data_IF_361547756299
#
_entry.id   IF_361547756299
#
_cell.length_a   1.000
_cell.length_b   1.000
_cell.length_c   1.000
_cell.angle_alpha   90.00
_cell.angle_beta   90.00
_cell.angle_gamma   90.00
#
_symmetry.space_group_name_H-M   'P 1'
#
loop_
_entity.id
_entity.type
_entity.pdbx_description
1 polymer ?
#
# COMPACT_ATOMS: atom_id res chain seq x y z
N UNK A 1 2.83 -12.69 23.40
CA UNK A 1 3.26 -11.28 22.35
C UNK A 1 2.28 -11.22 21.88
N UNK A 2 1.05 -9.73 21.75
CA UNK A 2 0.43 -9.55 20.78
C UNK A 2 1.03 -8.81 19.75
N UNK A 3 0.94 -9.38 18.42
CA UNK A 3 1.33 -9.38 16.76
C UNK A 3 0.77 -8.03 16.03
N UNK A 4 0.72 -7.21 15.95
CA UNK A 4 0.51 -5.85 15.52
C UNK A 4 0.29 -5.74 13.90
N UNK A 5 -0.86 -5.03 12.97
CA UNK A 5 -0.32 -5.26 11.54
C UNK A 5 0.27 -4.22 11.14
N UNK A 6 0.90 -3.82 10.10
CA UNK A 6 1.73 -3.44 9.63
C UNK A 6 0.75 -2.10 8.30
N UNK A 7 1.99 -1.32 8.17
CA UNK A 7 1.22 -0.07 7.06
C UNK A 7 1.08 -0.94 5.85
N UNK A 8 0.14 -0.72 4.96
CA UNK A 8 -0.15 -0.57 3.58
C UNK A 8 -0.78 0.12 2.46
N UNK A 9 -0.22 0.09 1.25
CA UNK A 9 -0.47 0.75 0.25
C UNK A 9 -1.47 0.14 -0.62
N UNK A 10 -2.70 0.62 -1.30
CA UNK A 10 -3.64 -0.16 -1.84
C UNK A 10 -3.57 0.66 -3.04
N UNK A 11 -3.67 0.01 -4.12
CA UNK A 11 -4.14 0.12 -5.47
C UNK A 11 -5.84 -0.13 -6.17
N UNK A 12 -6.13 0.66 -6.24
CA UNK A 12 -7.63 0.48 -6.36
C UNK A 12 -7.53 0.07 -8.08
N UNK A 13 -8.02 -0.90 -8.80
CA UNK A 13 -7.78 -1.35 -10.20
C UNK A 13 -9.23 -1.40 -10.58
N UNK A 14 -9.60 -0.79 -11.56
CA UNK A 14 -11.44 -1.04 -11.87
C UNK A 14 -11.21 -1.65 -13.43
N UNK A 15 -11.57 -2.64 -13.70
CA UNK A 15 -11.21 -3.62 -14.64
C UNK A 15 -12.49 -3.27 -15.76
N UNK A 16 -13.49 -2.31 -15.44
CA UNK A 16 -14.68 -2.24 -16.09
C UNK A 16 -15.12 -1.31 -17.16
N UNK A 17 -13.80 -0.86 -17.54
CA UNK A 17 -13.94 0.38 -18.53
C UNK A 17 -12.50 0.26 -19.58
N UNK A 18 -12.77 -0.14 -20.74
CA UNK A 18 -12.15 -0.11 -21.70
C UNK A 18 -11.74 1.60 -22.05
N UNK A 19 -10.29 2.04 -21.91
CA UNK A 19 -10.28 2.97 -22.27
C UNK A 19 -10.70 3.61 -23.83
N UNK A 20 -11.48 4.67 -23.61
CA UNK A 20 -11.82 5.48 -25.03
C UNK A 20 -10.54 6.69 -24.51
N UNK A 21 -10.13 6.44 -26.23
CA UNK A 21 -9.09 7.56 -26.68
C UNK A 21 -9.84 8.76 -26.73
N UNK A 22 -8.69 9.41 -25.91
CA UNK A 22 -8.30 10.85 -26.38
C UNK A 22 -9.49 11.79 -25.30
N UNK A 23 -8.70 12.25 -24.24
CA UNK A 23 -8.61 13.62 -23.77
C UNK A 23 -7.16 13.87 -23.73
N UNK A 24 -6.30 14.98 -24.10
CA UNK A 24 -5.21 15.58 -24.12
C UNK A 24 -5.86 16.88 -23.37
N UNK A 25 -5.90 16.73 -21.66
CA UNK A 25 -5.71 17.72 -21.06
C UNK A 25 -4.06 18.27 -20.41
N UNK A 26 -3.26 18.90 -20.92
CA UNK A 26 -2.35 19.51 -20.32
C UNK A 26 -2.67 20.48 -19.17
N UNK A 27 -1.98 20.19 -17.86
CA UNK A 27 -2.29 20.17 -16.76
C UNK A 27 -1.08 21.19 -16.89
N UNK A 28 -0.73 21.85 -16.89
CA UNK A 28 -0.14 23.69 -16.25
C UNK A 28 0.19 23.53 -14.65
N UNK A 29 1.10 22.80 -13.79
CA UNK A 29 1.50 23.24 -12.82
C UNK A 29 2.70 23.81 -12.08
N UNK A 30 2.56 25.34 -12.42
CA UNK A 30 3.55 25.84 -11.98
C UNK A 30 3.25 26.26 -10.48
N UNK A 31 3.81 25.72 -9.32
CA UNK A 31 3.64 26.29 -8.09
C UNK A 31 4.89 26.63 -7.27
N UNK A 32 5.15 27.30 -7.33
CA UNK A 32 6.52 28.22 -6.56
C UNK A 32 6.35 28.27 -5.35
N UNK A 33 6.36 27.33 -4.55
CA UNK A 33 6.11 27.42 -3.41
C UNK A 33 7.29 26.95 -2.40
N UNK A 34 7.52 28.11 -2.09
CA UNK A 34 8.43 27.90 -0.96
C UNK A 34 8.60 27.27 0.22
N UNK A 35 8.93 26.27 -0.01
CA UNK A 35 8.88 25.02 1.10
C UNK A 35 9.45 26.03 2.54
N UNK A 36 8.61 26.06 3.40
CA UNK A 36 9.16 26.65 4.20
C UNK A 36 9.61 25.45 5.43
N UNK A 37 10.72 25.06 5.64
CA UNK A 37 11.23 24.25 6.46
C UNK A 37 10.26 24.35 7.89
N UNK A 38 9.75 23.20 7.94
CA UNK A 38 8.77 23.60 9.39
C UNK A 38 9.91 22.53 10.53
N UNK A 39 10.70 23.56 11.14
CA UNK A 39 11.50 23.08 12.09
C UNK A 39 10.76 21.98 13.27
N UNK A 40 11.09 21.02 13.03
CA UNK A 40 10.48 19.69 14.20
C UNK A 40 10.49 20.26 15.76
N UNK A 41 9.50 21.13 15.76
CA UNK A 41 8.73 20.97 17.27
C UNK A 41 8.23 19.56 17.78
N UNK A 42 8.87 18.81 18.67
CA UNK A 42 8.45 17.95 19.01
C UNK A 42 7.03 18.05 19.53
N UNK A 43 5.79 17.30 18.66
CA UNK A 43 4.44 17.65 18.92
C UNK A 43 4.07 15.99 20.15
N UNK A 44 3.60 16.34 20.77
CA UNK A 44 3.27 15.25 21.69
C UNK A 44 1.72 14.77 21.08
N UNK A 45 1.54 13.39 21.36
CA UNK A 45 1.15 12.49 21.37
C UNK A 45 -0.34 13.05 21.51
N UNK A 46 -1.07 13.54 22.77
CA UNK A 46 -2.22 13.86 23.04
C UNK A 46 -2.47 14.71 22.45
N UNK A 47 -1.61 15.71 21.68
CA UNK A 47 -1.79 16.89 20.80
C UNK A 47 -2.37 16.46 19.55
N UNK A 48 -1.88 15.48 19.46
CA UNK A 48 -1.97 15.61 17.94
C UNK A 48 -3.50 14.28 17.60
N UNK A 49 -3.44 13.90 18.34
CA UNK A 49 -4.98 12.72 18.61
C UNK A 49 -6.08 14.01 18.96
N UNK A 50 -6.10 14.90 19.71
CA UNK A 50 -6.88 15.59 19.87
C UNK A 50 -7.03 16.86 18.87
N UNK A 51 -5.87 17.04 17.80
CA UNK A 51 -5.95 17.85 16.58
C UNK A 51 -6.65 16.93 15.68
N UNK A 52 -6.81 15.49 15.28
CA UNK A 52 -7.22 14.82 14.59
C UNK A 52 -9.24 14.66 15.08
N UNK A 53 -9.15 14.92 15.87
CA UNK A 53 -11.05 15.02 16.29
C UNK A 53 -11.75 15.75 15.54
N UNK A 54 -12.70 15.00 14.83
CA UNK A 54 -13.61 15.42 13.80
C UNK A 54 -13.77 14.81 12.31
N UNK A 55 -12.93 13.77 12.21
CA UNK A 55 -12.57 13.22 10.86
C UNK A 55 -13.28 11.94 10.71
N UNK A 56 -14.04 11.06 11.65
CA UNK A 56 -14.83 10.10 11.76
C UNK A 56 -15.95 9.85 12.57
N UNK A 57 -16.99 10.63 11.97
CA UNK A 57 -18.35 10.02 12.59
C UNK A 57 -18.93 8.49 12.80
N UNK A 58 -19.87 8.19 13.15
CA UNK A 58 -20.03 6.50 13.54
C UNK A 58 -20.70 5.70 12.27
N UNK A 59 -21.48 6.58 11.60
CA UNK A 59 -21.89 6.05 10.34
C UNK A 59 -20.78 4.95 9.31
N UNK A 60 -19.82 5.38 9.50
CA UNK A 60 -18.70 4.54 8.49
C UNK A 60 -18.36 3.24 9.12
N UNK A 61 -18.95 2.67 10.16
CA UNK A 61 -18.55 0.91 10.47
C UNK A 61 -19.63 0.14 9.56
N UNK A 62 -20.94 0.75 9.99
CA UNK A 62 -22.12 -0.09 8.79
C UNK A 62 -21.39 0.20 6.96
N UNK A 63 -21.29 1.44 6.76
CA UNK A 63 -20.71 1.88 5.65
C UNK A 63 -19.58 1.15 5.06
N UNK A 64 -18.38 0.52 5.60
CA UNK A 64 -17.35 -0.24 5.73
C UNK A 64 -17.99 -1.90 5.33
N UNK A 65 -18.83 -2.52 6.16
CA UNK A 65 -19.64 -3.77 6.39
C UNK A 65 -19.88 -3.82 5.45
N UNK A 66 -20.63 -3.04 4.76
CA UNK A 66 -21.67 -3.34 3.72
C UNK A 66 -21.06 -3.22 2.07
N UNK A 67 -19.94 -2.30 2.32
CA UNK A 67 -19.07 -2.64 1.41
C UNK A 67 -17.95 -3.30 1.15
N UNK A 68 -17.32 -4.04 2.06
CA UNK A 68 -16.88 -5.04 2.36
C UNK A 68 -17.52 -6.57 1.71
N UNK A 69 -18.70 -6.32 2.15
CA UNK A 69 -20.02 -7.90 1.89
C UNK A 69 -19.81 -7.78 0.25
N UNK A 70 -20.12 -6.48 -0.36
CA UNK A 70 -20.03 -6.15 -1.84
C UNK A 70 -19.07 -6.50 -2.56
N UNK A 71 -17.74 -6.78 -1.75
CA UNK A 71 -16.75 -6.65 -2.42
C UNK A 71 -16.66 -8.37 -2.91
N UNK A 72 -16.24 -8.38 -4.69
CA UNK A 72 -16.31 -9.29 -5.05
C UNK A 72 -14.98 -9.11 -6.17
N UNK A 73 -14.10 -9.38 -5.31
CA UNK A 73 -13.01 -9.14 -6.18
C UNK A 73 -11.35 -9.67 -4.90
N UNK A 74 -10.50 -10.80 -5.38
CA UNK A 74 -9.28 -11.08 -5.02
C UNK A 74 -8.59 -9.97 -4.54
N UNK A 75 -8.18 -9.67 -3.11
CA UNK A 75 -6.97 -8.82 -2.78
C UNK A 75 -5.78 -9.94 -2.93
N UNK A 76 -5.29 -8.71 -3.55
CA UNK A 76 -3.84 -9.37 -3.50
C UNK A 76 -2.64 -9.08 -3.13
N UNK A 77 -2.22 -9.71 -1.17
CA UNK A 77 -0.85 -8.38 -1.02
C UNK A 77 0.65 -9.16 -1.23
N UNK A 78 1.30 -7.93 -1.89
CA UNK A 78 2.92 -8.34 -2.00
C UNK A 78 3.26 -7.34 -0.49
N UNK A 79 4.20 -8.84 -0.48
CA UNK A 79 4.66 -8.34 0.84
C UNK A 79 6.32 -8.42 0.66
N UNK A 80 7.19 -7.52 1.35
CA UNK A 80 8.50 -6.66 0.87
C UNK A 80 9.05 -7.98 2.04
N UNK A 81 8.57 -8.36 2.93
CA UNK A 81 9.57 -8.87 4.32
C UNK A 81 8.31 -9.60 5.11
N UNK A 82 8.87 -10.72 5.80
CA UNK A 82 7.92 -12.30 6.28
C UNK A 82 7.48 -11.53 7.43
N UNK A 83 7.68 -10.67 8.20
CA UNK A 83 7.44 -10.15 9.13
C UNK A 83 5.84 -9.62 8.84
N UNK A 84 5.47 -9.45 8.21
CA UNK A 84 4.19 -9.15 7.80
C UNK A 84 3.58 -9.92 7.37
N UNK A 85 3.22 -11.06 7.71
CA UNK A 85 2.65 -12.05 7.49
C UNK A 85 2.16 -12.55 9.04
N UNK A 86 2.96 -12.12 10.15
CA UNK A 86 2.70 -12.75 11.68
C UNK A 86 1.26 -12.14 11.80
N UNK A 87 0.95 -10.99 11.35
CA UNK A 87 -0.57 -10.26 11.83
C UNK A 87 -1.79 -11.15 11.43
N UNK A 88 -1.58 -12.39 10.23
CA UNK A 88 -2.53 -12.89 9.61
C UNK A 88 -2.77 -14.24 10.15
N UNK A 89 -3.79 -14.83 9.79
CA UNK A 89 -4.33 -16.10 10.31
C UNK A 89 -5.05 -17.10 8.99
N UNK A 90 -5.00 -18.14 8.98
CA UNK A 90 -6.04 -19.15 7.97
C UNK A 90 -6.03 -18.43 6.53
N UNK A 91 -5.40 -17.36 5.93
CA UNK A 91 -4.66 -17.06 4.68
C UNK A 91 -3.64 -17.56 3.73
N UNK A 92 -3.52 -18.21 2.84
CA UNK A 92 -2.76 -18.75 1.74
C UNK A 92 -1.57 -17.62 1.83
N UNK A 93 0.04 -17.68 2.14
CA UNK A 93 1.24 -16.79 1.47
C UNK A 93 2.00 -17.92 0.47
N UNK A 94 2.00 -17.39 -0.46
CA UNK A 94 2.95 -17.72 -1.79
C UNK A 94 4.66 -17.33 -1.85
N UNK A 95 5.27 -17.91 -1.89
CA UNK A 95 6.97 -17.35 -1.79
C UNK A 95 7.02 -17.67 -3.29
N UNK A 96 6.81 -17.72 -4.15
CA UNK A 96 6.72 -17.73 -5.62
C UNK A 96 5.41 -16.59 -5.92
N UNK A 97 6.03 -16.44 -7.33
CA UNK A 97 4.73 -15.81 -7.85
C UNK A 97 4.61 -16.28 -9.66
N UNK A 98 5.19 -17.40 -9.95
CA UNK A 98 4.46 -17.85 -11.23
C UNK A 98 3.04 -17.76 -11.64
N UNK A 99 2.69 -17.88 -12.98
CA UNK A 99 1.51 -17.35 -13.31
C UNK A 99 0.59 -18.15 -12.36
N UNK A 100 0.78 -19.87 -12.40
CA UNK A 100 0.39 -21.18 -12.17
C UNK A 100 0.03 -20.98 -10.50
N UNK A 101 1.21 -20.39 -9.75
CA UNK A 101 0.94 -19.80 -8.19
C UNK A 101 -0.12 -18.76 -8.07
N UNK A 102 0.12 -17.50 -8.96
CA UNK A 102 -0.79 -16.71 -8.76
C UNK A 102 -2.28 -16.93 -9.28
N UNK A 103 -2.44 -18.21 -9.97
CA UNK A 103 -3.55 -18.46 -10.50
C UNK A 103 -4.65 -19.92 -9.29
N UNK A 104 -3.73 -20.38 -8.59
CA UNK A 104 -3.98 -21.03 -7.31
C UNK A 104 -4.22 -19.93 -6.20
N UNK A 105 -3.76 -18.44 -5.96
CA UNK A 105 -4.57 -17.64 -5.38
C UNK A 105 -6.18 -17.54 -5.70
N UNK A 106 -5.76 -16.93 -6.69
CA UNK A 106 -7.52 -16.59 -7.49
C UNK A 106 -8.65 -17.92 -7.52
N UNK A 107 -8.23 -18.87 -7.83
CA UNK A 107 -9.14 -20.17 -7.56
C UNK A 107 -9.65 -20.45 -6.29
N UNK A 108 -8.50 -20.16 -5.19
CA UNK A 108 -9.01 -20.71 -3.73
C UNK A 108 -10.15 -19.89 -3.36
N UNK A 109 -11.04 -20.48 -3.16
CA UNK A 109 -12.12 -19.75 -1.75
C UNK A 109 -11.79 -18.34 -1.08
N UNK A 110 -10.40 -18.32 -0.63
CA UNK A 110 -9.98 -17.08 0.30
C UNK A 110 -10.26 -15.69 -0.69
N UNK A 111 -10.67 -14.71 -0.21
CA UNK A 111 -10.48 -13.64 -0.78
C UNK A 111 -9.39 -13.12 -0.56
N UNK A 112 -8.20 -13.20 0.33
CA UNK A 112 -7.05 -12.37 0.21
C UNK A 112 -6.03 -13.48 0.12
N UNK A 113 -5.07 -13.31 -0.33
CA UNK A 113 -3.42 -14.02 -0.28
C UNK A 113 -2.05 -13.13 -0.52
N UNK A 114 -0.97 -13.74 0.21
CA UNK A 114 -0.62 -13.05 0.14
C UNK A 114 0.84 -13.36 -1.12
N UNK A 115 1.62 -12.72 -1.42
CA UNK A 115 3.09 -13.36 -2.09
C UNK A 115 4.31 -12.58 -1.75
N UNK A 116 4.49 -13.29 -0.91
CA UNK A 116 6.19 -12.85 -0.31
C UNK A 116 7.03 -12.13 -1.54
N UNK A 117 7.30 -10.98 -1.74
CA UNK A 117 9.02 -10.68 -2.71
C UNK A 117 9.61 -10.50 -1.84
N UNK A 118 10.15 -10.50 -0.08
CA UNK A 118 10.96 -10.20 0.55
C UNK A 118 12.11 -8.95 -0.55
N UNK A 119 11.47 -8.52 -1.07
CA UNK A 119 12.03 -7.29 -2.11
C UNK A 119 12.86 -6.40 -1.32
N UNK A 120 12.46 -5.93 0.50
CA UNK A 120 13.21 -5.10 0.92
C UNK A 120 14.55 -5.10 0.94
N UNK A 121 14.98 -6.52 1.15
CA UNK A 121 16.59 -7.22 0.62
C UNK A 121 17.22 -7.26 -0.21
N UNK A 122 16.55 -6.54 -1.31
CA UNK A 122 16.78 -6.50 -3.10
C UNK A 122 17.59 -4.91 -3.33
N UNK A 123 18.20 -4.87 -4.15
CA UNK A 123 18.29 -3.74 -4.96
C UNK A 123 16.94 -3.33 -5.46
N UNK A 124 16.86 -2.43 -5.88
CA UNK A 124 15.49 -1.53 -6.59
C UNK A 124 15.27 -1.72 -7.90
N UNK A 125 16.47 -1.97 -8.75
CA UNK A 125 16.78 -2.78 -10.09
C UNK A 125 16.01 -3.85 -9.81
N UNK A 126 15.79 -4.98 -9.18
CA UNK A 126 15.46 -6.08 -9.03
C UNK A 126 14.43 -6.36 -8.68
N UNK A 127 13.68 -5.23 -7.21
CA UNK A 127 12.30 -5.08 -6.83
C UNK A 127 11.46 -4.55 -7.86
N UNK A 128 11.84 -3.69 -8.58
CA UNK A 128 11.14 -2.70 -9.88
C UNK A 128 10.98 -4.15 -10.76
N UNK A 129 11.97 -5.13 -11.39
CA UNK A 129 11.91 -6.24 -11.78
C UNK A 129 10.60 -7.29 -11.79
N UNK A 130 10.76 -7.67 -10.21
CA UNK A 130 9.42 -8.32 -9.87
C UNK A 130 8.16 -8.18 -9.89
N UNK A 131 8.15 -6.55 -9.15
CA UNK A 131 6.90 -6.26 -9.26
C UNK A 131 6.02 -5.89 -10.56
N UNK A 132 7.02 -5.95 -11.44
CA UNK A 132 6.18 -5.70 -12.84
C UNK A 132 5.65 -6.98 -13.15
N UNK A 133 6.72 -8.10 -13.33
CA UNK A 133 6.40 -9.72 -13.15
C UNK A 133 5.48 -10.27 -12.95
N UNK A 134 5.05 -9.71 -11.25
CA UNK A 134 3.86 -9.87 -10.72
C UNK A 134 2.72 -9.22 -11.04
N UNK A 135 2.63 -8.37 -11.70
CA UNK A 135 1.53 -7.32 -11.85
C UNK A 135 0.74 -7.99 -13.07
N UNK A 136 2.23 -8.43 -14.52
CA UNK A 136 2.06 -8.76 -15.16
C UNK A 136 1.22 -10.33 -15.07
N UNK A 137 1.69 -11.33 -14.24
CA UNK A 137 0.98 -12.29 -13.61
C UNK A 137 -0.34 -12.08 -13.32
N UNK A 138 -0.47 -11.08 -12.58
CA UNK A 138 -2.29 -10.67 -11.82
C UNK A 138 -3.17 -10.41 -12.56
N UNK A 139 -2.58 -9.36 -13.49
CA UNK A 139 -3.31 -9.17 -14.91
C UNK A 139 -4.23 -10.22 -15.67
N UNK A 140 -2.74 -11.46 -16.17
CA UNK A 140 -3.19 -12.31 -16.96
C UNK A 140 -3.98 -13.02 -16.46
N UNK A 141 -4.35 -13.77 -14.92
CA UNK A 141 -5.01 -14.18 -14.45
C UNK A 141 -6.15 -14.00 -14.18
N UNK A 142 -6.31 -12.29 -14.05
CA UNK A 142 -7.72 -11.74 -13.85
C UNK A 142 -8.47 -11.78 -14.89
N UNK A 143 -7.82 -11.97 -16.17
CA UNK A 143 -8.33 -11.38 -17.60
C UNK A 143 -9.15 -13.23 -17.61
N UNK A 144 -8.19 -13.95 -17.68
CA UNK A 144 -7.92 -15.47 -17.97
C UNK A 144 -9.71 -16.16 -16.99
N UNK A 145 -9.74 -15.54 -15.77
CA UNK A 145 -10.52 -15.82 -14.73
C UNK A 145 -12.30 -15.06 -14.33
N UNK A 146 -11.98 -13.88 -15.37
CA UNK A 146 -12.75 -13.00 -14.92
C UNK A 146 -13.15 -12.07 -13.71
N UNK A 147 -12.35 -12.65 -12.92
CA UNK A 147 -12.46 -12.06 -11.59
C UNK A 147 -11.64 -10.55 -11.31
N UNK A 148 -11.93 -9.56 -10.66
CA UNK A 148 -11.33 -8.36 -10.14
C UNK A 148 -10.39 -8.46 -9.03
N UNK A 149 -9.60 -7.71 -9.24
CA UNK A 149 -8.52 -7.63 -8.08
C UNK A 149 -8.33 -6.33 -7.18
N UNK A 150 -7.96 -6.23 -6.24
CA UNK A 150 -6.93 -5.27 -5.43
C UNK A 150 -5.41 -5.76 -5.18
N UNK A 151 -4.87 -4.91 -5.77
CA UNK A 151 -3.42 -5.29 -5.52
C UNK A 151 -2.99 -3.73 -4.53
N UNK A 152 -2.24 -4.73 -3.39
CA UNK A 152 -1.60 -3.77 -2.05
C UNK A 152 -0.26 -4.33 -2.42
N UNK A 153 0.79 -3.31 -1.97
CA UNK A 153 2.23 -3.06 -1.72
C UNK A 153 1.88 -3.18 -0.24
N UNK A 154 2.34 -4.00 0.28
CA UNK A 154 2.70 -4.08 2.09
C UNK A 154 3.93 -3.52 2.33
N UNK A 155 4.66 -2.83 2.44
CA UNK A 155 5.96 -2.38 2.78
C UNK A 155 6.27 -1.97 4.35
N UNK A 156 7.29 -1.28 4.62
CA UNK A 156 8.30 -0.99 6.09
C UNK A 156 7.16 0.26 6.07
N UNK A 157 6.79 0.03 7.56
CA UNK A 157 6.73 1.35 7.86
C UNK A 157 6.85 2.72 8.77
N UNK A 158 8.16 2.14 8.31
CA UNK A 158 9.10 3.32 8.11
C UNK A 158 9.70 4.12 7.10
N UNK A 159 8.99 3.36 5.90
CA UNK A 159 9.06 3.22 4.88
C UNK A 159 10.53 2.81 3.90
N UNK A 160 11.62 1.74 4.71
CA UNK A 160 12.39 1.36 4.22
C UNK A 160 12.19 0.45 3.62
N UNK A 161 12.33 0.63 2.26
CA UNK A 161 11.99 -0.41 0.83
C UNK A 161 12.27 0.61 -0.49
N UNK A 162 11.68 0.37 -1.38
CA UNK A 162 11.64 0.73 -3.03
C UNK A 162 10.71 1.81 -3.24
N UNK A 163 9.77 1.86 -2.20
CA UNK A 163 8.94 3.27 -2.47
C UNK A 163 9.16 4.91 -3.10
N UNK A 164 8.87 5.10 -3.97
CA UNK A 164 7.75 5.09 -4.87
C UNK A 164 8.18 3.91 -6.23
N UNK A 165 9.17 3.55 -6.48
CA UNK A 165 9.48 2.62 -7.55
C UNK A 165 8.71 1.31 -7.69
N UNK A 166 8.73 0.62 -6.43
CA UNK A 166 7.79 -1.00 -6.86
C UNK A 166 6.29 -0.10 -6.99
N UNK A 167 5.25 0.74 -6.36
CA UNK A 167 4.44 0.69 -6.65
C UNK A 167 4.35 1.53 -8.34
N UNK A 168 5.45 2.55 -8.99
CA UNK A 168 5.19 2.54 -9.91
C UNK A 168 5.45 1.21 -11.35
N UNK A 169 6.32 0.77 -10.86
CA UNK A 169 6.39 -0.47 -11.61
C UNK A 169 5.10 -1.12 -11.62
N UNK A 170 3.80 -1.39 -10.37
CA UNK A 170 2.74 -2.20 -10.60
C UNK A 170 2.02 -1.45 -11.35
N UNK A 171 1.90 -0.54 -11.42
CA UNK A 171 0.65 0.70 -11.77
C UNK A 171 1.00 1.05 -13.75
N UNK A 172 2.52 0.83 -13.70
CA UNK A 172 2.64 1.22 -15.36
C UNK A 172 2.63 -0.07 -15.72
N UNK A 173 3.02 -1.54 -14.94
CA UNK A 173 2.43 -2.77 -15.82
C UNK A 173 0.95 -2.65 -16.24
N UNK A 174 0.14 -2.71 -14.90
CA UNK A 174 -1.29 -3.04 -15.25
C UNK A 174 -1.90 -2.10 -16.21
N UNK A 175 -1.63 -0.89 -15.95
CA UNK A 175 -1.76 0.47 -17.18
C UNK A 175 -1.55 0.02 -19.18
N UNK A 176 -0.48 -1.19 -18.84
CA UNK A 176 0.12 -1.96 -20.22
C UNK A 176 -0.64 -3.14 -20.32
N UNK A 177 -1.06 -3.70 -19.35
CA UNK A 177 -2.39 -4.95 -19.13
C UNK A 177 -3.61 -4.42 -19.50
N UNK A 178 -3.71 -3.06 -19.83
CA UNK A 178 -5.18 -2.56 -20.27
C UNK A 178 -6.15 -2.01 -18.68
N UNK A 179 -5.63 -2.17 -17.74
CA UNK A 179 -6.27 -1.89 -16.80
C UNK A 179 -5.88 -0.45 -16.58
N UNK A 180 -7.02 -0.11 -16.21
CA UNK A 180 -7.21 1.54 -15.40
C UNK A 180 -7.11 1.51 -13.72
N UNK A 181 -6.00 2.44 -13.70
CA UNK A 181 -5.74 2.55 -12.30
C UNK A 181 -6.19 4.16 -11.84
N UNK A 182 -7.94 4.20 -10.84
CA UNK A 182 -8.06 5.14 -10.40
C UNK A 182 -7.10 5.81 -9.51
N UNK A 183 -6.49 5.21 -9.03
CA UNK A 183 -5.70 5.93 -7.73
C UNK A 183 -4.96 5.35 -6.98
N UNK A 184 -4.10 5.62 -6.25
CA UNK A 184 -2.96 5.14 -5.05
C UNK A 184 -3.59 5.79 -3.78
N UNK A 185 -3.87 4.65 -2.77
CA UNK A 185 -4.17 5.19 -1.36
C UNK A 185 -2.43 4.61 -0.70
N UNK A 186 -1.98 5.97 0.20
CA UNK A 186 -0.90 5.52 0.49
C UNK A 186 -1.08 6.19 2.18
N UNK A 187 -1.32 4.76 2.75
CA UNK A 187 -1.38 4.56 4.32
C UNK A 187 -0.12 4.32 5.09
N UNK A 188 0.83 5.09 5.29
CA UNK A 188 2.01 4.47 5.98
C UNK A 188 1.58 4.79 7.60
N UNK A 189 0.61 3.45 8.70
CA UNK A 189 0.86 3.64 9.84
C UNK A 189 0.65 2.74 10.03
N UNK A 190 1.46 2.24 11.54
CA UNK A 190 1.22 1.49 12.36
C UNK A 190 1.02 2.01 14.00
N UNK A 191 -0.06 2.46 14.36
CA UNK A 191 -0.21 2.66 15.73
C UNK A 191 0.70 2.35 16.84
N UNK A 192 0.13 0.53 17.18
CA UNK A 192 0.76 0.02 18.20
C UNK A 192 2.43 0.08 17.90
N UNK A 193 2.95 0.06 17.08
CA UNK A 193 4.42 0.39 16.88
C UNK A 193 4.79 1.93 16.48
N UNK A 194 3.91 2.58 17.42
CA UNK A 194 3.94 3.84 17.21
C UNK A 194 4.41 4.72 16.08
N UNK A 195 3.58 4.19 14.92
CA UNK A 195 3.76 4.78 13.40
C UNK A 195 2.59 5.95 13.22
N UNK A 196 2.55 7.17 13.14
CA UNK A 196 1.71 8.26 12.49
C UNK A 196 2.10 8.93 11.77
N UNK A 197 0.94 8.91 10.90
CA UNK A 197 0.97 10.02 9.58
C UNK A 197 -0.15 11.34 10.04
N UNK A 198 0.55 12.80 9.72
CA UNK A 198 0.23 13.31 10.29
C UNK A 198 0.01 14.82 9.75
N UNK A 199 -0.67 15.71 8.71
CA UNK A 199 -0.44 16.61 8.05
C UNK A 199 0.96 16.30 6.76
N UNK A 200 0.97 15.17 6.44
CA UNK A 200 1.92 14.83 4.95
C UNK A 200 2.99 14.43 5.93
N UNK A 201 3.35 13.97 7.00
CA UNK A 201 4.97 13.70 7.83
C UNK A 201 4.60 12.58 8.61
N UNK A 202 5.60 11.63 8.15
CA UNK A 202 5.43 10.25 8.80
C UNK A 202 6.16 10.42 9.75
N UNK A 203 5.73 10.33 11.33
CA UNK A 203 6.03 10.08 12.78
C UNK A 203 6.88 8.73 13.15
N UNK A 204 7.64 8.90 13.56
CA UNK A 204 8.02 7.94 14.76
C UNK A 204 8.06 8.08 16.26
N UNK A 205 7.36 7.39 17.21
CA UNK A 205 7.31 7.32 18.61
C UNK A 205 8.05 7.20 19.07
N UNK A 206 9.48 7.79 19.65
CA UNK A 206 10.13 7.37 21.18
C UNK A 206 9.53 7.17 22.08
N UNK A 207 10.51 6.67 22.91
CA UNK A 207 10.33 5.92 24.01
C UNK A 207 9.88 7.07 25.15
N UNK A 208 9.99 8.21 25.24
CA UNK A 208 9.88 9.19 26.08
C UNK A 208 8.15 9.77 25.66
N UNK A 209 7.77 9.20 24.58
CA UNK A 209 6.60 9.56 23.95
C UNK A 209 6.49 10.67 23.18
N UNK A 210 7.89 10.98 22.45
CA UNK A 210 8.25 12.28 21.80
C UNK A 210 7.95 11.74 19.78
N UNK A 211 6.96 12.63 19.51
CA UNK A 211 7.35 12.16 17.69
C UNK A 211 8.36 12.92 16.95
N UNK A 212 8.94 12.17 16.17
CA UNK A 212 10.02 12.65 15.36
C UNK A 212 9.88 12.08 13.90
N UNK A 213 9.64 13.26 13.22
CA UNK A 213 9.34 12.54 11.56
C UNK A 213 10.42 11.71 11.09
N UNK A 214 10.23 10.76 10.36
CA UNK A 214 10.39 9.25 10.65
C UNK A 214 12.04 9.61 9.47
N UNK A 215 11.95 10.78 8.33
CA UNK A 215 13.42 11.14 8.07
C UNK A 215 13.99 12.25 8.86
N UNK A 216 14.41 12.35 10.32
CA UNK A 216 14.96 12.66 10.78
C UNK A 216 15.55 11.39 11.67
N UNK A 217 15.09 10.61 11.69
CA UNK A 217 15.19 8.97 12.46
C UNK A 217 16.84 8.33 11.82
N UNK A 218 17.02 7.65 12.81
CA UNK A 218 17.92 6.56 12.05
C UNK A 218 17.47 5.66 11.00
N UNK A 219 16.23 5.88 10.12
CA UNK A 219 15.70 5.08 9.48
C UNK A 219 15.86 5.41 8.30
N UNK A 220 16.48 7.04 8.24
CA UNK A 220 16.56 7.84 7.24
C UNK A 220 17.89 7.65 7.20
N UNK A 221 18.84 7.46 7.27
CA UNK A 221 19.88 7.47 7.08
C UNK A 221 21.05 6.98 6.41
N UNK A 222 20.48 6.58 5.37
CA UNK A 222 21.29 5.89 4.28
C UNK A 222 20.83 6.90 2.64
#
# INVERSE_FOLDING_TARGET
VESYPSPVSFYCVNPGEKADEKTDGKADRKTNGKRKRIRSLGMREDEIISSGKGCLEEPEEKAYLDAVKGLDAKIVVLDDDPTGIQTVHGIYVYTDWDLETIRKGFDGDEKVFYVLTNSRSMGEEESVRIHREIAYHVAAVSKETGKDFLLVSRGDSTLRGHYPAETAALKEELEQQGFRTDGEILCPFFLEGGRFTIGDIHYVRGADGTLTPAGETEFAGD
#
